data_IF_618649149861
#
_entry.id   IF_618649149861
#
_cell.length_a   1.000
_cell.length_b   1.000
_cell.length_c   1.000
_cell.angle_alpha   90.00
_cell.angle_beta   90.00
_cell.angle_gamma   90.00
#
_symmetry.space_group_name_H-M   'P 1'
#
loop_
_entity.id
_entity.type
_entity.pdbx_description
1 polymer ?
#
# COMPACT_ATOMS: atom_id res chain seq x y z
N UNK A 1 11.34 33.18 -33.31
CA UNK A 1 9.48 33.46 -33.82
C UNK A 1 9.35 32.82 -32.64
N UNK A 2 8.62 33.83 -31.63
CA UNK A 2 8.00 33.48 -30.61
C UNK A 2 6.68 33.24 -31.22
N UNK A 3 6.01 32.34 -30.45
CA UNK A 3 4.24 31.81 -30.29
C UNK A 3 3.84 31.83 -28.66
N UNK A 4 3.81 32.90 -28.34
CA UNK A 4 2.48 33.26 -27.36
C UNK A 4 0.86 32.82 -28.00
N UNK A 5 0.05 31.62 -27.35
CA UNK A 5 -1.32 31.71 -27.50
C UNK A 5 -1.74 31.85 -26.22
N UNK A 6 -2.47 32.65 -25.67
CA UNK A 6 -3.13 32.53 -24.80
C UNK A 6 -4.57 32.33 -25.21
N UNK A 7 -5.67 31.60 -24.44
CA UNK A 7 -7.02 31.82 -24.40
C UNK A 7 -7.33 31.25 -23.17
N UNK A 8 -7.83 32.03 -22.28
CA UNK A 8 -8.91 31.77 -21.22
C UNK A 8 -10.36 31.59 -21.30
N UNK A 9 -10.78 31.26 -20.40
CA UNK A 9 -12.44 31.19 -20.41
C UNK A 9 -13.27 30.15 -20.47
N UNK A 10 -13.81 29.56 -19.96
CA UNK A 10 -15.29 29.34 -19.66
C UNK A 10 -15.63 29.30 -18.06
N UNK A 11 -16.14 29.95 -17.30
CA UNK A 11 -16.69 29.64 -15.86
C UNK A 11 -18.21 30.02 -15.92
N UNK A 12 -19.13 28.65 -15.34
CA UNK A 12 -20.12 28.94 -14.80
C UNK A 12 -21.13 27.98 -15.47
N UNK A 13 -21.69 27.19 -13.95
CA UNK A 13 -22.84 27.02 -14.28
C UNK A 13 -23.53 26.43 -12.91
N UNK A 14 -24.13 27.50 -12.04
CA UNK A 14 -24.70 27.42 -10.55
C UNK A 14 -26.27 27.75 -10.80
N UNK A 15 -26.52 27.44 -9.94
CA UNK A 15 -28.35 27.66 -10.24
C UNK A 15 -29.00 26.37 -10.24
N UNK A 16 -29.82 25.17 -9.62
CA UNK A 16 -31.31 25.96 -9.09
C UNK A 16 -31.37 25.26 -7.24
N UNK A 17 -31.83 26.21 -6.49
CA UNK A 17 -32.77 26.34 -5.22
C UNK A 17 -34.08 25.74 -6.17
N UNK A 18 -34.85 25.12 -4.87
CA UNK A 18 -35.70 24.75 -4.78
C UNK A 18 -36.41 24.73 -3.41
N UNK A 19 -36.81 26.02 -2.73
CA UNK A 19 -37.54 25.99 -1.05
C UNK A 19 -38.94 25.27 -1.67
N UNK A 20 -39.27 24.80 -0.81
CA UNK A 20 -40.68 23.65 -0.53
C UNK A 20 -41.16 24.54 0.97
N UNK A 21 -42.41 25.24 1.17
CA UNK A 21 -42.45 25.95 2.78
C UNK A 21 -43.69 24.67 3.20
N UNK A 22 -43.45 24.78 4.73
CA UNK A 22 -44.84 24.94 5.35
C UNK A 22 -45.32 23.74 6.41
N UNK A 23 -45.12 23.79 7.57
CA UNK A 23 -46.28 24.22 8.69
C UNK A 23 -47.58 22.68 8.15
N UNK A 24 -47.73 21.98 9.47
CA UNK A 24 -47.71 21.60 11.03
C UNK A 24 -48.45 20.46 11.18
N UNK A 25 -49.29 19.84 12.41
CA UNK A 25 -48.75 20.28 13.74
C UNK A 25 -48.75 18.67 14.74
N UNK A 26 -48.21 18.73 15.35
CA UNK A 26 -49.02 17.34 16.55
C UNK A 26 -49.91 16.38 16.50
N UNK A 27 -49.98 15.37 16.76
CA UNK A 27 -51.38 14.67 17.01
C UNK A 27 -50.71 13.67 17.82
N UNK A 28 -50.85 14.02 19.20
CA UNK A 28 -50.53 13.14 20.26
C UNK A 28 -52.03 12.10 20.32
N UNK A 29 -51.85 10.54 19.65
CA UNK A 29 -52.98 9.58 20.41
C UNK A 29 -52.47 8.39 20.80
N UNK A 30 -53.02 8.28 22.10
CA UNK A 30 -52.97 7.02 22.93
C UNK A 30 -53.71 6.20 22.23
N UNK A 31 -52.75 5.11 22.15
CA UNK A 31 -53.59 3.79 21.54
C UNK A 31 -52.83 2.64 21.96
N UNK A 32 -53.23 1.52 22.91
CA UNK A 32 -52.89 0.54 23.01
C UNK A 32 -51.42 -0.29 23.00
N UNK A 33 -50.91 -0.47 23.96
CA UNK A 33 -50.67 -1.51 24.39
C UNK A 33 -51.37 -3.11 23.71
N UNK A 34 -50.16 -4.17 23.21
CA UNK A 34 -51.01 -4.94 22.29
C UNK A 34 -49.71 -5.80 21.76
N UNK A 35 -49.42 -6.83 22.49
CA UNK A 35 -48.48 -8.12 22.03
C UNK A 35 -47.74 -7.94 21.49
N UNK A 36 -46.31 -7.83 20.66
CA UNK A 36 -45.84 -8.51 19.91
C UNK A 36 -45.06 -9.73 20.48
N UNK A 37 -45.21 -10.77 20.44
CA UNK A 37 -44.20 -12.18 20.39
C UNK A 37 -42.69 -11.67 20.39
N UNK A 38 -42.24 -12.22 21.26
CA UNK A 38 -40.86 -13.39 21.07
C UNK A 38 -40.64 -13.89 19.99
N UNK A 39 -40.42 -12.36 19.12
CA UNK A 39 -39.06 -13.00 17.87
C UNK A 39 -37.60 -13.03 18.68
N UNK A 40 -37.05 -13.81 18.44
CA UNK A 40 -35.79 -13.40 18.73
C UNK A 40 -34.93 -13.41 17.78
N UNK A 41 -34.86 -12.23 17.39
CA UNK A 41 -33.94 -11.46 16.71
C UNK A 41 -32.56 -11.95 16.87
N UNK A 42 -31.86 -13.06 16.17
CA UNK A 42 -30.63 -13.60 15.62
C UNK A 42 -29.98 -12.68 15.01
N UNK A 43 -29.06 -11.75 16.14
CA UNK A 43 -28.49 -10.28 15.77
C UNK A 43 -27.85 -11.75 14.73
N UNK A 44 -27.76 -11.18 13.46
CA UNK A 44 -26.90 -11.20 11.85
C UNK A 44 -25.52 -10.77 12.87
N UNK A 45 -24.60 -12.02 12.38
CA UNK A 45 -22.98 -12.15 12.60
C UNK A 45 -22.23 -10.88 11.98
N UNK A 46 -22.23 -9.77 12.54
CA UNK A 46 -21.52 -8.43 12.40
C UNK A 46 -20.51 -9.00 10.90
N UNK A 47 -20.84 -8.36 10.21
CA UNK A 47 -19.88 -8.87 9.10
C UNK A 47 -18.54 -8.53 9.46
N UNK A 48 -16.95 -8.80 10.02
CA UNK A 48 -16.05 -9.12 10.22
C UNK A 48 -15.60 -8.02 9.13
N UNK A 49 -15.42 -6.76 8.91
CA UNK A 49 -15.07 -6.00 8.52
C UNK A 49 -13.68 -6.16 8.51
N UNK A 50 -12.54 -6.68 7.87
CA UNK A 50 -11.44 -6.86 8.19
C UNK A 50 -10.78 -5.13 8.09
N UNK A 51 -10.06 -4.97 9.30
CA UNK A 51 -9.94 -3.25 9.46
C UNK A 51 -8.61 -3.22 8.49
N UNK A 52 -8.95 -2.18 7.67
CA UNK A 52 -7.90 -1.69 6.67
C UNK A 52 -6.93 -1.31 7.75
N UNK A 53 -5.42 -1.83 6.72
CA UNK A 53 -4.50 -1.14 7.69
C UNK A 53 -3.97 0.24 7.56
N UNK A 54 -4.11 1.15 8.23
CA UNK A 54 -3.76 2.44 7.86
C UNK A 54 -2.99 3.33 7.62
N UNK A 55 -1.65 2.46 7.18
CA UNK A 55 -0.31 2.71 6.25
C UNK A 55 0.07 1.41 5.76
N UNK A 56 0.22 1.44 3.99
CA UNK A 56 1.36 0.71 3.40
C UNK A 56 2.43 1.39 2.73
N UNK A 57 3.49 0.10 2.52
CA UNK A 57 4.53 0.89 2.11
C UNK A 57 4.89 -0.59 0.77
N UNK A 58 5.49 0.06 -0.15
CA UNK A 58 5.86 -1.05 -0.93
C UNK A 58 7.31 -0.07 -1.95
N UNK A 59 8.23 -1.48 -2.49
CA UNK A 59 9.48 -0.91 -2.43
C UNK A 59 9.31 -1.38 -4.27
N UNK A 60 9.66 -0.60 -5.04
CA UNK A 60 9.79 -1.39 -6.43
C UNK A 60 11.05 -0.76 -7.38
N UNK A 61 12.22 -1.70 -7.98
CA UNK A 61 13.01 -1.53 -8.43
C UNK A 61 12.04 -0.82 -10.02
N UNK A 62 12.96 0.26 -10.13
CA UNK A 62 12.39 0.90 -11.82
C UNK A 62 13.53 0.84 -12.64
N UNK A 63 14.57 0.78 -12.24
CA UNK A 63 15.49 0.51 -13.10
C UNK A 63 16.71 -0.21 -12.77
N UNK A 64 17.67 -1.06 -12.94
CA UNK A 64 19.17 -1.21 -12.78
C UNK A 64 20.21 -1.35 -14.04
N UNK A 65 21.11 -0.18 -14.19
CA UNK A 65 21.82 -0.25 -14.85
C UNK A 65 23.35 -0.78 -14.17
N UNK A 66 23.58 -2.19 -15.04
CA UNK A 66 25.03 -3.23 -14.44
C UNK A 66 26.21 -2.45 -14.93
N UNK A 67 26.72 -2.66 -14.37
CA UNK A 67 28.50 -2.26 -14.61
C UNK A 67 29.18 -3.76 -14.21
N UNK A 68 30.16 -4.03 -14.67
CA UNK A 68 30.52 -5.10 -14.58
C UNK A 68 31.25 -5.83 -13.19
N UNK A 69 31.08 -5.08 -11.97
CA UNK A 69 31.75 -5.17 -10.56
C UNK A 69 30.16 -4.78 -9.96
N UNK A 70 28.94 -4.85 -10.21
CA UNK A 70 28.14 -3.59 -9.51
C UNK A 70 26.82 -3.13 -10.16
N UNK A 71 26.64 -1.66 -10.09
CA UNK A 71 25.63 -1.11 -10.67
C UNK A 71 25.20 0.13 -9.96
N UNK A 72 24.17 0.57 -11.13
CA UNK A 72 23.06 1.74 -10.59
C UNK A 72 21.69 1.29 -10.31
N UNK A 73 20.91 1.03 -9.33
CA UNK A 73 19.69 0.36 -9.15
C UNK A 73 19.07 2.02 -8.51
N UNK A 74 17.66 2.53 -9.45
CA UNK A 74 17.16 3.26 -9.30
C UNK A 74 15.13 2.58 -8.44
N UNK A 75 15.34 3.07 -7.44
CA UNK A 75 14.22 2.25 -6.73
C UNK A 75 13.25 3.43 -6.41
N UNK A 76 11.72 3.39 -6.37
CA UNK A 76 10.76 4.00 -6.02
C UNK A 76 10.31 2.99 -4.88
N UNK A 77 10.08 4.45 -3.88
CA UNK A 77 9.38 3.72 -2.75
C UNK A 77 7.96 4.20 -2.51
N UNK A 78 6.77 3.69 -2.28
CA UNK A 78 5.64 3.87 -2.50
C UNK A 78 4.67 4.15 -0.69
N UNK A 79 4.44 5.13 -0.46
CA UNK A 79 3.89 4.81 0.82
C UNK A 79 2.27 5.47 0.61
N UNK A 80 1.30 4.34 1.01
CA UNK A 80 -0.11 4.91 0.95
C UNK A 80 -0.52 4.97 2.28
N UNK A 81 -1.63 5.45 2.55
CA UNK A 81 -2.33 5.77 3.63
C UNK A 81 -3.72 6.15 3.26
N UNK A 82 -4.38 5.26 4.20
CA UNK A 82 -6.21 5.17 4.11
C UNK A 82 -6.64 6.54 5.24
N UNK A 83 -6.06 6.94 5.39
CA UNK A 83 -6.50 8.14 6.72
C UNK A 83 -5.10 9.27 6.76
N UNK A 84 -5.96 10.68 6.87
CA UNK A 84 -4.83 11.63 7.23
C UNK A 84 -3.95 11.37 7.64
N UNK A 85 -2.74 11.41 7.25
CA UNK A 85 -1.42 11.67 8.61
C UNK A 85 -0.55 12.33 8.38
N UNK A 86 0.11 13.35 9.72
CA UNK A 86 0.74 14.30 9.33
C UNK A 86 2.17 13.55 10.35
N UNK A 87 3.17 14.55 9.76
CA UNK A 87 4.73 13.63 10.06
C UNK A 87 4.91 12.51 10.03
N UNK A 88 4.48 11.32 8.89
CA UNK A 88 4.90 10.27 8.84
C UNK A 88 6.80 10.18 8.40
N UNK A 89 7.12 9.29 9.34
CA UNK A 89 8.92 9.45 8.81
C UNK A 89 9.10 7.80 8.83
N UNK A 90 9.57 8.17 7.08
CA UNK A 90 10.11 7.11 6.29
C UNK A 90 11.75 7.03 6.42
N UNK A 91 12.09 6.11 7.11
CA UNK A 91 13.67 5.49 7.05
C UNK A 91 13.88 4.40 6.00
N UNK A 92 14.72 4.57 5.04
CA UNK A 92 15.25 3.54 4.57
C UNK A 92 16.62 2.98 4.90
N UNK A 93 17.05 2.28 5.28
CA UNK A 93 18.06 1.78 5.51
C UNK A 93 19.20 0.10 4.74
N UNK A 94 19.77 0.89 4.37
CA UNK A 94 20.93 0.11 2.67
C UNK A 94 21.76 -1.02 3.68
N UNK A 95 22.46 -2.06 2.99
CA UNK A 95 23.61 -3.13 3.65
C UNK A 95 24.82 -2.21 3.11
N UNK A 96 25.39 -2.63 3.88
CA UNK A 96 27.03 -2.10 4.00
C UNK A 96 27.96 -1.87 2.72
N UNK A 97 27.42 -2.25 1.64
CA UNK A 97 28.20 -2.56 0.51
C UNK A 97 27.06 -2.08 -0.57
N UNK A 98 26.43 -1.16 -0.20
CA UNK A 98 24.87 -0.55 -1.21
C UNK A 98 24.59 1.01 -0.47
N UNK A 99 24.81 2.15 -0.81
CA UNK A 99 25.06 3.41 -0.55
C UNK A 99 23.78 4.08 -1.44
N UNK A 100 23.82 5.19 -0.49
CA UNK A 100 22.95 6.50 -1.93
C UNK A 100 24.11 7.44 -2.29
N UNK A 101 23.28 8.08 -3.61
CA UNK A 101 24.22 8.50 -4.00
C UNK A 101 25.41 9.65 -3.14
N UNK A 102 24.89 10.27 -2.57
CA UNK A 102 25.78 10.91 -1.36
C UNK A 102 26.26 10.22 -0.59
N UNK A 103 26.82 8.88 -0.39
CA UNK A 103 27.22 8.20 0.31
C UNK A 103 26.97 7.73 1.45
N UNK A 104 25.56 7.80 1.51
CA UNK A 104 24.82 7.24 3.16
C UNK A 104 24.40 6.12 3.10
N UNK A 105 24.34 5.44 4.12
CA UNK A 105 23.52 4.20 4.08
C UNK A 105 21.78 4.20 5.08
N UNK A 106 21.56 5.01 5.05
CA UNK A 106 20.66 5.75 6.00
C UNK A 106 19.77 6.73 5.12
N UNK A 107 18.88 6.98 5.12
CA UNK A 107 18.06 7.92 4.45
C UNK A 107 16.45 8.26 5.12
N UNK A 108 16.00 9.48 5.65
CA UNK A 108 14.75 9.69 6.81
C UNK A 108 14.24 10.76 5.99
N UNK A 109 13.32 10.79 5.86
CA UNK A 109 12.40 12.12 5.72
C UNK A 109 10.93 11.97 6.31
N UNK A 110 10.61 12.84 7.23
CA UNK A 110 9.23 13.21 7.12
C UNK A 110 8.61 14.04 6.39
N UNK A 111 7.00 13.58 6.23
CA UNK A 111 6.28 14.08 5.62
C UNK A 111 4.81 14.10 5.82
N UNK A 112 3.45 14.47 5.04
CA UNK A 112 2.30 14.04 5.29
C UNK A 112 1.60 13.43 4.47
N UNK A 113 1.21 12.13 4.61
CA UNK A 113 0.35 11.56 3.91
C UNK A 113 -1.28 11.87 3.73
N UNK A 114 -1.74 12.21 2.49
CA UNK A 114 -3.23 12.24 2.94
C UNK A 114 -4.08 11.37 2.73
N UNK A 115 -5.33 11.16 2.78
CA UNK A 115 -5.79 9.42 2.72
C UNK A 115 -5.93 9.22 1.34
N UNK A 116 -6.11 7.95 0.80
CA UNK A 116 -6.22 7.55 -0.58
C UNK A 116 -5.20 7.84 -1.58
N UNK A 117 -4.15 8.59 -0.86
CA UNK A 117 -2.88 9.33 -2.06
C UNK A 117 -1.74 8.41 -1.82
N UNK A 118 -1.27 8.04 -2.92
CA UNK A 118 0.06 7.60 -3.17
C UNK A 118 1.31 8.34 -3.42
N UNK A 119 2.04 8.88 -2.13
CA UNK A 119 3.72 8.95 -2.31
C UNK A 119 4.52 8.26 -2.93
N UNK A 120 5.26 8.77 -3.85
CA UNK A 120 6.63 8.24 -4.49
C UNK A 120 7.71 8.94 -4.25
N UNK A 121 8.80 8.31 -3.46
CA UNK A 121 10.23 8.93 -3.21
C UNK A 121 11.12 8.04 -3.91
N UNK A 122 11.70 8.47 -5.03
CA UNK A 122 12.62 7.87 -5.78
C UNK A 122 14.19 8.15 -5.06
N UNK A 123 14.68 7.09 -5.27
CA UNK A 123 16.19 6.90 -5.06
C UNK A 123 16.91 6.38 -5.84
N UNK A 124 18.43 6.53 -6.02
CA UNK A 124 19.08 6.02 -6.56
C UNK A 124 20.35 5.60 -5.85
N UNK A 125 20.46 4.13 -6.02
CA UNK A 125 21.54 2.89 -5.13
C UNK A 125 22.69 2.96 -5.92
N UNK A 126 23.49 3.14 -5.52
CA UNK A 126 25.14 2.72 -5.84
C UNK A 126 25.89 1.71 -5.33
N UNK A 127 26.04 0.73 -6.34
CA UNK A 127 26.34 -1.04 -5.74
C UNK A 127 27.54 -1.39 -5.93
N UNK A 128 28.74 -1.16 -5.60
CA UNK A 128 29.70 -1.62 -5.88
C UNK A 128 30.40 -2.90 -5.94
N UNK A 129 29.43 -3.93 -6.00
CA UNK A 129 29.78 -5.27 -6.39
C UNK A 129 28.60 -6.25 -6.84
N UNK A 130 28.55 -7.08 -7.61
CA UNK A 130 27.49 -8.38 -7.86
C UNK A 130 27.45 -8.98 -6.78
N UNK A 131 26.18 -9.03 -6.05
CA UNK A 131 25.55 -9.85 -5.13
C UNK A 131 23.76 -9.49 -4.52
N UNK A 132 23.14 -10.21 -3.83
CA UNK A 132 22.16 -10.20 -3.15
C UNK A 132 22.50 -8.90 -2.05
N UNK A 133 21.03 -7.99 -2.53
CA UNK A 133 21.06 -6.91 -1.08
C UNK A 133 19.80 -7.04 -0.67
N UNK A 134 19.57 -6.50 0.71
CA UNK A 134 18.06 -6.57 1.23
C UNK A 134 18.17 -4.80 1.63
N UNK A 135 17.45 -4.23 1.19
CA UNK A 135 16.98 -3.18 1.92
C UNK A 135 15.69 -2.80 2.51
N UNK A 136 16.17 -2.10 3.70
CA UNK A 136 14.92 -1.96 4.79
C UNK A 136 14.47 -0.62 4.25
N UNK A 137 12.73 -0.63 4.65
CA UNK A 137 12.06 0.08 4.54
C UNK A 137 11.46 0.13 5.60
N UNK A 138 11.42 1.37 6.68
CA UNK A 138 10.58 1.38 7.38
C UNK A 138 9.39 3.29 7.56
N UNK A 139 8.39 2.38 7.91
CA UNK A 139 7.55 4.15 7.89
C UNK A 139 6.78 4.24 9.41
N UNK A 140 6.52 5.28 9.99
CA UNK A 140 6.15 5.35 11.16
C UNK A 140 5.53 7.04 11.28
N UNK A 141 4.35 6.72 11.88
CA UNK A 141 3.52 8.10 11.93
C UNK A 141 2.13 7.91 13.08
N UNK A 142 1.05 9.10 12.81
CA UNK A 142 0.08 9.01 13.85
C UNK A 142 -0.92 9.29 13.27
N UNK A 143 -1.95 8.56 13.24
CA UNK A 143 -3.13 8.83 12.44
C UNK A 143 -4.30 9.95 13.52
N UNK A 144 -5.14 10.54 12.35
CA UNK A 144 -5.90 11.49 13.43
C UNK A 144 -6.88 11.17 14.52
N UNK A 145 -6.84 9.94 15.36
CA UNK A 145 -7.25 9.74 15.80
C UNK A 145 -6.26 9.21 17.20
N UNK A 146 -5.37 10.11 17.10
CA UNK A 146 -3.91 9.86 17.93
C UNK A 146 -3.24 8.58 18.17
N UNK A 147 -3.81 7.18 16.83
CA UNK A 147 -2.74 6.08 16.71
C UNK A 147 -1.68 5.61 16.03
N UNK A 148 -0.56 5.76 16.75
CA UNK A 148 0.78 5.48 16.54
C UNK A 148 0.49 4.18 15.52
N UNK A 149 1.54 4.37 14.11
CA UNK A 149 1.44 3.41 13.55
C UNK A 149 2.56 3.42 13.05
N UNK A 150 2.86 1.96 12.59
CA UNK A 150 4.53 1.28 12.29
C UNK A 150 4.44 0.28 11.56
N UNK A 151 5.12 0.50 9.91
CA UNK A 151 5.40 -0.32 8.94
C UNK A 151 6.54 -0.29 8.56
N UNK A 152 6.91 -1.48 8.32
CA UNK A 152 8.09 -2.02 7.67
C UNK A 152 8.29 -3.10 6.58
N UNK A 153 9.28 -2.65 5.72
CA UNK A 153 9.05 -3.70 4.06
C UNK A 153 10.45 -4.13 4.12
N UNK A 154 10.93 -4.94 3.01
CA UNK A 154 12.43 -5.38 3.08
C UNK A 154 12.15 -5.36 1.54
N UNK A 155 13.23 -4.97 0.67
CA UNK A 155 13.43 -5.52 -0.83
C UNK A 155 14.97 -5.54 -1.31
N UNK A 156 14.25 -6.50 -1.99
CA UNK A 156 15.20 -7.66 -2.34
C UNK A 156 16.19 -7.22 -3.31
N UNK A 157 17.05 -6.72 -3.42
CA UNK A 157 17.65 -5.96 -4.88
C UNK A 157 19.08 -7.30 -5.32
N UNK A 158 19.14 -7.69 -6.57
CA UNK A 158 19.69 -8.44 -7.06
C UNK A 158 20.17 -7.81 -8.21
N UNK A 159 21.52 -7.61 -8.09
CA UNK A 159 22.79 -6.94 -8.96
C UNK A 159 23.69 -7.87 -9.51
N UNK A 160 23.61 -8.41 -10.40
CA UNK A 160 24.60 -9.37 -11.36
C UNK A 160 24.72 -10.56 -10.45
N UNK A 161 23.37 -11.05 -9.88
CA UNK A 161 23.21 -12.24 -9.06
C UNK A 161 21.68 -12.90 -9.74
N UNK A 162 21.73 -13.70 -9.39
CA UNK A 162 20.29 -14.63 -9.93
C UNK A 162 20.10 -15.63 -9.04
N UNK A 163 18.50 -15.61 -8.27
CA UNK A 163 18.05 -16.46 -7.59
C UNK A 163 18.35 -17.95 -7.64
N UNK A 164 18.30 -18.34 -6.73
CA UNK A 164 19.22 -20.11 -7.05
C UNK A 164 17.45 -20.71 -7.56
N UNK A 165 17.05 -21.29 -8.48
CA UNK A 165 16.43 -22.04 -8.50
C UNK A 165 16.18 -23.21 -7.42
N UNK A 166 14.86 -23.22 -6.78
CA UNK A 166 14.83 -24.58 -5.79
C UNK A 166 15.10 -25.98 -6.69
N UNK A 167 16.23 -26.83 -6.01
CA UNK A 167 16.37 -27.80 -6.91
C UNK A 167 14.88 -28.60 -7.19
N UNK A 168 15.23 -29.09 -8.77
CA UNK A 168 13.97 -29.88 -9.08
C UNK A 168 13.72 -31.14 -8.15
N UNK A 169 12.52 -31.26 -7.82
CA UNK A 169 12.63 -32.74 -6.76
C UNK A 169 12.04 -33.72 -8.11
N UNK A 170 12.88 -34.35 -8.43
CA UNK A 170 12.59 -35.53 -9.27
C UNK A 170 11.71 -36.48 -8.46
N UNK A 171 10.07 -36.13 -8.51
CA UNK A 171 9.30 -36.93 -7.46
C UNK A 171 9.56 -38.72 -7.99
N UNK A 172 9.54 -39.09 -6.73
CA UNK A 172 8.77 -40.66 -6.44
C UNK A 172 8.31 -41.05 -8.30
N UNK A 173 9.50 -41.84 -8.86
CA UNK A 173 8.37 -42.46 -9.73
C UNK A 173 7.52 -43.49 -9.43
N UNK A 174 5.80 -43.55 -9.03
CA UNK A 174 4.88 -44.25 -8.41
C UNK A 174 4.68 -45.03 -10.07
N UNK A 175 5.39 -46.51 -9.92
CA UNK A 175 5.41 -47.68 -10.62
C UNK A 175 3.44 -48.04 -10.57
N UNK A 176 2.96 -47.45 -11.66
CA UNK A 176 1.52 -48.12 -11.58
C UNK A 176 1.95 -49.81 -11.72
N UNK A 177 1.12 -50.40 -10.56
CA UNK A 177 1.31 -51.74 -10.11
C UNK A 177 0.73 -52.66 -11.09
N UNK A 178 1.71 -53.35 -11.89
CA UNK A 178 0.83 -54.56 -13.26
C UNK A 178 -0.22 -55.20 -12.15
N UNK A 179 -1.27 -54.90 -13.05
CA UNK A 179 -2.24 -56.17 -11.92
C UNK A 179 -1.55 -57.59 -12.59
N UNK A 180 -1.63 -58.02 -11.22
CA UNK A 180 -1.34 -59.74 -11.21
C UNK A 180 -2.09 -60.60 -12.18
N UNK A 181 -1.79 -61.26 -13.18
CA UNK A 181 -2.63 -62.31 -13.94
C UNK A 181 -2.27 -63.41 -13.04
N UNK A 182 -3.76 -64.15 -12.39
CA UNK A 182 -3.57 -65.21 -11.86
C UNK A 182 -3.46 -66.25 -12.92
N UNK A 183 -2.89 -67.67 -12.25
CA UNK A 183 -3.18 -68.48 -12.75
C UNK A 183 -3.81 -69.84 -11.80
#
# INVERSE_FOLDING_TARGET
>A
MRGIMKRTFWKGLLIVMALGMALAPACWAAGKQGEKTRGRERSKPALEVEPSLPLSLQVRLVNLQKNPKGGVASVALHALSDSDMDGVTVTVTLPQEVTFADGSHVFTQTLRLSAGSTLEIPKDLLVGKDGKYVVQVEAAGTTPQGKLVHRGTAFKLLVGAQESLPPVKDGAIEYQGVPGGGF
#
